data_IF_001843535436
#
_entry.id   IF_001843535436
#
_cell.length_a   1.000
_cell.length_b   1.000
_cell.length_c   1.000
_cell.angle_alpha   90.00
_cell.angle_beta   90.00
_cell.angle_gamma   90.00
#
_symmetry.space_group_name_H-M   'P 1'
#
loop_
_entity.id
_entity.type
_entity.pdbx_description
1 polymer ?
#
# COMPACT_ATOMS: atom_id res chain seq x y z
N UNK A 1 -23.62 3.10 -19.17
CA UNK A 1 -22.47 2.60 -18.35
C UNK A 1 -23.69 2.72 -16.95
N UNK A 2 -23.84 1.88 -15.88
CA UNK A 2 -24.72 2.06 -14.85
C UNK A 2 -24.16 2.92 -13.68
N UNK A 3 -24.43 4.31 -13.06
CA UNK A 3 -23.86 5.45 -11.77
C UNK A 3 -23.29 4.58 -11.38
N UNK A 4 -22.86 3.67 -10.76
CA UNK A 4 -22.52 2.60 -10.15
C UNK A 4 -20.89 2.47 -10.61
N UNK A 5 -20.45 2.26 -12.05
CA UNK A 5 -19.02 2.58 -12.58
C UNK A 5 -18.94 3.90 -13.10
N UNK A 6 -17.63 4.42 -12.68
CA UNK A 6 -17.75 5.61 -12.56
C UNK A 6 -15.90 5.81 -12.65
N UNK A 7 -15.37 6.63 -13.64
CA UNK A 7 -14.11 7.28 -13.24
C UNK A 7 -13.80 7.82 -11.56
N UNK A 8 -12.50 7.57 -10.97
CA UNK A 8 -11.59 8.38 -9.70
C UNK A 8 -10.84 8.75 -9.93
N UNK A 9 -10.21 9.33 -8.61
CA UNK A 9 -8.87 10.19 -8.66
C UNK A 9 -8.50 10.22 -8.01
N UNK A 10 -7.49 9.59 -7.42
CA UNK A 10 -6.70 9.62 -6.20
C UNK A 10 -5.65 10.65 -6.11
N UNK A 11 -5.51 11.28 -5.40
CA UNK A 11 -4.40 12.62 -5.71
C UNK A 11 -4.29 13.08 -7.07
N UNK A 12 -2.90 12.58 -7.51
CA UNK A 12 -2.83 13.15 -8.99
C UNK A 12 -3.09 11.58 -10.03
N UNK A 13 -3.40 10.78 -9.60
CA UNK A 13 -4.07 9.24 -10.49
C UNK A 13 -5.35 9.33 -10.74
N UNK A 14 -5.45 9.68 -12.27
CA UNK A 14 -6.45 9.37 -12.83
C UNK A 14 -7.10 7.62 -13.46
N UNK A 15 -8.04 6.76 -12.63
CA UNK A 15 -8.77 5.70 -12.66
C UNK A 15 -9.51 6.01 -13.72
N UNK A 16 -9.95 4.63 -14.36
CA UNK A 16 -11.22 4.70 -15.19
C UNK A 16 -12.17 4.50 -15.11
N UNK A 17 -12.07 3.61 -13.45
CA UNK A 17 -12.98 3.25 -12.66
C UNK A 17 -12.94 2.88 -11.54
N UNK A 18 -13.96 2.59 -10.52
CA UNK A 18 -14.17 2.50 -8.80
C UNK A 18 -14.10 1.19 -8.79
N UNK A 19 -13.65 0.22 -9.28
CA UNK A 19 -13.36 -1.04 -9.18
C UNK A 19 -11.66 -1.35 -8.49
N UNK A 20 -11.87 -1.64 -7.82
CA UNK A 20 -10.32 -1.70 -6.53
C UNK A 20 -10.22 -3.40 -6.46
N UNK A 21 -9.07 -3.73 -6.48
CA UNK A 21 -8.62 -5.07 -5.72
C UNK A 21 -7.93 -4.97 -4.29
N UNK A 22 -8.78 -4.99 -3.16
CA UNK A 22 -7.83 -4.75 -1.84
C UNK A 22 -6.88 -5.60 -1.83
N UNK A 23 -6.01 -5.02 -0.81
CA UNK A 23 -4.68 -6.08 0.00
C UNK A 23 -5.16 -7.21 0.17
N UNK A 24 -4.84 -8.45 0.38
CA UNK A 24 -5.32 -9.96 0.96
C UNK A 24 -3.62 -10.56 0.70
N UNK A 25 -3.25 -10.58 2.01
CA UNK A 25 -2.23 -11.39 2.31
C UNK A 25 -1.94 -12.83 1.58
N UNK A 26 -0.73 -13.39 1.55
CA UNK A 26 -1.03 -13.90 0.60
C UNK A 26 -1.87 -14.64 -0.59
N UNK A 27 -2.45 -13.70 -1.07
CA UNK A 27 -2.84 -14.15 -2.52
C UNK A 27 -2.70 -12.75 -3.43
N UNK A 28 -2.80 -11.51 -2.86
CA UNK A 28 -3.05 -10.13 -4.02
C UNK A 28 -1.34 -10.46 -4.65
N UNK A 29 -0.63 -11.52 -5.06
CA UNK A 29 1.00 -11.11 -5.50
C UNK A 29 0.88 -10.55 -6.92
N UNK A 30 1.76 -10.30 -7.75
CA UNK A 30 1.95 -9.51 -9.06
C UNK A 30 1.28 -10.49 -10.12
N UNK A 31 1.04 -11.85 -9.85
CA UNK A 31 0.41 -12.76 -10.91
C UNK A 31 -1.33 -12.66 -10.48
N UNK A 32 -2.05 -12.59 -9.57
CA UNK A 32 -3.43 -12.73 -9.02
C UNK A 32 -3.72 -11.25 -9.76
N UNK A 33 -3.33 -10.54 -9.33
CA UNK A 33 -3.46 -8.96 -9.18
C UNK A 33 -3.22 -8.86 -11.20
N UNK A 34 -2.41 -9.40 -11.68
CA UNK A 34 -2.73 -9.17 -13.35
C UNK A 34 -4.21 -9.83 -13.78
N UNK A 35 -4.36 -11.33 -13.26
CA UNK A 35 -5.69 -11.67 -13.46
C UNK A 35 -6.51 -10.75 -13.38
N UNK A 36 -6.85 -10.06 -12.09
CA UNK A 36 -7.78 -9.33 -11.68
C UNK A 36 -7.92 -7.83 -12.56
N UNK A 37 -6.70 -7.50 -13.07
CA UNK A 37 -6.91 -6.60 -14.08
C UNK A 37 -7.36 -7.11 -15.14
N UNK A 38 -7.10 -8.07 -15.97
CA UNK A 38 -7.83 -8.66 -16.75
C UNK A 38 -9.23 -8.68 -16.82
N UNK A 39 -9.57 -8.72 -15.83
CA UNK A 39 -11.00 -9.59 -15.16
C UNK A 39 -11.72 -7.74 -14.79
N UNK A 40 -10.77 -6.59 -15.06
CA UNK A 40 -12.01 -5.27 -14.99
C UNK A 40 -11.36 -4.37 -13.56
N UNK A 41 -10.73 -5.14 -12.69
CA UNK A 41 -9.85 -4.13 -11.59
C UNK A 41 -9.26 -2.93 -12.52
N UNK A 42 -9.63 -1.78 -12.13
CA UNK A 42 -8.91 -0.76 -12.45
C UNK A 42 -7.58 -0.29 -11.34
N UNK A 43 -7.74 -0.85 -10.66
CA UNK A 43 -6.68 -0.52 -9.24
C UNK A 43 -6.43 -1.04 -8.60
N UNK A 44 -5.25 -2.14 -7.97
CA UNK A 44 -4.42 -3.05 -7.22
C UNK A 44 -4.01 -2.21 -6.12
N UNK A 45 -4.00 -3.37 -4.93
CA UNK A 45 -2.74 -3.39 -3.98
C UNK A 45 -1.59 -4.52 -4.06
N UNK A 46 -0.44 -4.41 -3.14
CA UNK A 46 0.27 -5.43 -2.83
C UNK A 46 -0.28 -6.06 -2.03
N UNK A 47 -0.04 -6.93 -1.18
CA UNK A 47 0.35 -7.40 -0.18
C UNK A 47 1.08 -6.65 0.61
N UNK A 48 0.54 -6.43 2.32
CA UNK A 48 1.04 -6.04 3.18
C UNK A 48 2.43 -6.16 3.68
N UNK A 49 3.63 -4.79 3.25
CA UNK A 49 4.94 -5.03 3.33
C UNK A 49 5.14 -4.35 4.35
N UNK A 50 6.15 -5.22 5.10
CA UNK A 50 6.78 -4.81 6.57
C UNK A 50 7.65 -3.64 6.45
N UNK A 51 7.80 -2.38 7.10
CA UNK A 51 8.46 -1.23 6.83
C UNK A 51 9.66 -1.31 7.88
N UNK A 52 9.76 -2.37 8.93
CA UNK A 52 10.67 -2.25 9.68
C UNK A 52 11.89 -4.00 8.46
N UNK A 53 11.26 -4.44 8.23
CA UNK A 53 11.91 -5.63 7.30
C UNK A 53 12.32 -4.97 5.86
N UNK A 54 11.62 -3.73 4.90
CA UNK A 54 11.90 -3.68 4.13
C UNK A 54 13.59 -2.22 4.51
N UNK A 55 13.69 -1.56 5.53
CA UNK A 55 14.81 -0.87 5.84
C UNK A 55 16.04 -1.79 6.59
N UNK A 56 15.41 -2.92 7.13
CA UNK A 56 17.00 -4.29 6.93
C UNK A 56 16.90 -4.90 5.55
N UNK A 57 16.59 -4.30 4.64
CA UNK A 57 16.97 -4.74 3.24
C UNK A 57 16.71 -5.98 3.15
N UNK A 58 15.46 -6.95 3.31
CA UNK A 58 14.39 -8.36 3.05
C UNK A 58 14.58 -7.29 1.84
N UNK A 59 15.32 -9.09 1.16
CA UNK A 59 15.12 -9.43 0.07
C UNK A 59 13.28 -10.13 -0.51
N UNK A 60 12.92 -10.86 0.60
CA UNK A 60 11.96 -11.60 0.18
C UNK A 60 10.47 -9.87 0.24
N UNK A 61 10.95 -9.06 1.02
CA UNK A 61 9.92 -8.29 1.53
C UNK A 61 10.09 -7.78 -0.05
N UNK A 62 11.11 -7.47 -0.82
CA UNK A 62 10.98 -6.62 -1.96
C UNK A 62 10.09 -7.19 -2.55
N UNK A 63 10.41 -8.64 -3.11
CA UNK A 63 9.62 -9.37 -4.21
C UNK A 63 7.80 -8.99 -4.11
N UNK A 64 7.26 -8.92 -2.75
CA UNK A 64 5.70 -8.63 -2.47
C UNK A 64 5.83 -7.09 -3.36
N UNK A 65 6.25 -6.39 -3.55
CA UNK A 65 5.97 -4.88 -3.84
C UNK A 65 6.47 -5.15 -5.60
N UNK A 66 6.56 -5.98 -6.40
CA UNK A 66 6.92 -6.07 -7.60
C UNK A 66 5.53 -5.17 -8.59
N UNK A 67 5.39 -4.77 -9.55
CA UNK A 67 4.27 -4.68 -10.24
C UNK A 67 4.26 -5.82 -11.07
N UNK A 68 2.89 -5.88 -11.29
CA UNK A 68 2.61 -6.86 -12.65
C UNK A 68 2.50 -5.95 -13.68
N UNK A 69 2.69 -7.06 -15.26
CA UNK A 69 3.46 -6.51 -16.30
C UNK A 69 1.83 -5.87 -16.89
N UNK A 70 0.91 -5.77 -16.81
CA UNK A 70 0.08 -5.39 -16.95
C UNK A 70 -1.18 -4.05 -15.78
N UNK A 71 -0.48 -3.50 -14.79
CA UNK A 71 -0.70 -2.47 -14.38
C UNK A 71 -0.41 -1.54 -14.34
N UNK A 72 -1.07 -0.82 -14.83
CA UNK A 72 -1.19 0.66 -15.58
C UNK A 72 -0.96 1.57 -14.34
N UNK A 73 -1.04 1.60 -13.25
CA UNK A 73 -1.40 2.45 -11.81
C UNK A 73 -1.60 0.88 -10.79
N UNK A 74 -0.87 1.15 -9.47
CA UNK A 74 -0.94 0.14 -7.97
C UNK A 74 -0.38 1.00 -6.97
N UNK A 75 -0.96 0.30 -5.57
CA UNK A 75 -0.39 1.06 -5.08
C UNK A 75 0.25 -0.24 -4.14
N UNK A 76 1.41 0.15 -3.55
CA UNK A 76 2.18 -0.39 -2.71
C UNK A 76 1.74 -0.13 -1.25
N UNK A 77 1.79 -1.31 -0.03
CA UNK A 77 0.64 -1.57 0.78
C UNK A 77 1.84 -1.36 1.74
N UNK A 78 2.60 -0.66 2.53
CA UNK A 78 2.79 -0.89 4.16
C UNK A 78 2.77 -1.18 5.35
N UNK A 79 3.19 -1.64 6.32
CA UNK A 79 3.04 -1.02 7.63
C UNK A 79 4.04 -1.22 8.60
N UNK A 80 3.82 -0.59 9.45
CA UNK A 80 4.25 -0.06 10.68
C UNK A 80 3.63 0.85 11.74
N UNK A 81 4.49 1.13 12.85
CA UNK A 81 3.87 1.74 13.85
C UNK A 81 4.86 3.02 14.13
N UNK A 82 6.29 2.90 13.84
CA UNK A 82 6.83 3.96 13.82
C UNK A 82 6.87 4.47 12.95
N UNK A 83 6.92 6.36 13.12
CA UNK A 83 7.03 7.54 12.11
C UNK A 83 8.33 7.27 11.20
N UNK A 84 9.01 7.16 12.02
CA UNK A 84 10.38 7.45 11.13
C UNK A 84 10.90 6.28 10.05
N UNK A 85 10.70 4.85 10.99
CA UNK A 85 10.90 3.38 10.05
C UNK A 85 9.72 3.82 8.71
N UNK A 86 8.70 3.94 8.88
CA UNK A 86 7.62 4.25 7.98
C UNK A 86 7.97 5.58 6.61
N UNK A 87 8.79 6.17 7.49
CA UNK A 87 9.06 7.17 6.21
C UNK A 87 10.37 6.66 5.44
N UNK A 88 11.10 6.04 5.99
CA UNK A 88 12.16 5.64 5.64
C UNK A 88 11.72 4.15 4.33
N UNK A 89 11.23 3.58 4.72
CA UNK A 89 10.32 2.16 4.00
C UNK A 89 9.84 3.22 2.86
N UNK A 90 9.01 4.43 3.23
CA UNK A 90 8.06 5.00 1.97
C UNK A 90 8.86 5.73 0.86
N UNK A 91 10.21 5.84 1.22
CA UNK A 91 11.55 6.17 0.08
C UNK A 91 11.90 5.30 -0.15
N UNK A 92 11.99 4.18 0.12
CA UNK A 92 12.43 2.47 -0.33
C UNK A 92 11.36 2.56 -1.84
N UNK A 93 10.01 2.31 -0.89
CA UNK A 93 9.64 1.61 -1.88
C UNK A 93 9.28 2.66 -3.11
N UNK A 94 8.79 4.04 -3.16
CA UNK A 94 9.13 4.90 -4.26
C UNK A 94 10.39 4.75 -5.29
N UNK A 95 11.59 4.72 -4.48
CA UNK A 95 12.52 4.54 -5.30
C UNK A 95 12.75 3.57 -6.43
N UNK A 96 12.32 1.81 -5.81
CA UNK A 96 12.46 0.90 -6.02
C UNK A 96 11.42 0.64 -7.03
N UNK A 97 10.15 0.82 -7.05
CA UNK A 97 8.78 0.14 -7.64
C UNK A 97 8.17 1.41 -8.44
N UNK A 98 8.56 2.85 -8.36
CA UNK A 98 7.73 4.17 -9.29
C UNK A 98 5.98 3.81 -8.83
N UNK A 99 5.41 2.96 -7.80
CA UNK A 99 4.40 3.39 -7.60
C UNK A 99 3.73 4.46 -7.12
N UNK A 100 2.48 4.62 -7.82
CA UNK A 100 1.31 5.62 -7.95
C UNK A 100 0.92 6.18 -6.53
N UNK A 101 0.87 4.99 -5.76
CA UNK A 101 0.08 5.56 -4.58
C UNK A 101 1.12 4.56 -3.27
N UNK A 102 0.99 4.90 -2.14
CA UNK A 102 1.50 4.40 -1.36
C UNK A 102 0.18 4.30 -0.06
N UNK A 103 -0.26 3.02 0.19
CA UNK A 103 -1.11 2.72 1.23
C UNK A 103 -0.42 2.27 2.54
N UNK A 104 -1.02 2.84 3.82
CA UNK A 104 -1.08 2.58 4.73
C UNK A 104 -2.14 1.70 5.46
N UNK A 105 -1.65 0.42 6.06
CA UNK A 105 -2.40 -0.48 6.80
C UNK A 105 -2.84 -0.39 7.75
N UNK A 106 -3.69 -0.03 8.22
CA UNK A 106 -4.54 0.60 9.84
C UNK A 106 -5.81 -0.57 9.94
N UNK A 107 -5.40 -1.46 9.24
CA UNK A 107 -6.54 -2.68 9.36
C UNK A 107 -6.48 -3.44 9.60
N UNK A 108 -4.97 -4.23 9.94
CA UNK A 108 -4.67 -5.23 10.20
C UNK A 108 -5.08 -6.20 11.51
N UNK A 109 -5.89 -7.11 11.83
CA UNK A 109 -6.14 -7.68 13.14
C UNK A 109 -5.70 -8.74 13.81
N UNK A 110 -4.04 -8.89 13.17
CA UNK A 110 -2.94 -9.85 13.58
C UNK A 110 -2.56 -9.87 14.72
N UNK A 111 -2.37 -10.49 15.85
CA UNK A 111 -1.71 -10.16 17.03
C UNK A 111 -0.31 -9.69 17.00
N UNK A 112 0.35 -10.18 16.12
CA UNK A 112 1.94 -10.11 16.44
C UNK A 112 1.88 -9.17 15.70
N UNK A 113 1.18 -8.16 14.40
CA UNK A 113 1.07 -6.88 13.97
C UNK A 113 0.52 -5.77 14.90
N UNK A 114 -0.22 -6.14 16.00
CA UNK A 114 -1.20 -5.02 16.43
C UNK A 114 0.10 -5.18 17.83
N UNK A 115 0.66 -5.63 18.56
CA UNK A 115 1.37 -5.75 19.37
C UNK A 115 2.52 -4.80 19.16
N UNK A 116 3.26 -4.67 17.76
CA UNK A 116 4.30 -3.86 17.27
C UNK A 116 2.78 -1.62 17.12
N UNK A 117 2.44 -1.60 17.71
CA UNK A 117 1.30 -0.95 17.34
C UNK A 117 1.02 -0.61 15.68
N UNK A 118 1.05 -1.41 14.94
CA UNK A 118 0.73 -1.61 13.55
C UNK A 118 -0.37 -2.02 13.09
N UNK A 119 -0.58 -1.65 11.94
CA UNK A 119 -2.28 -2.02 11.94
C UNK A 119 -3.09 -1.85 12.61
N UNK A 120 -4.32 -2.27 12.81
CA UNK A 120 -5.45 -2.00 13.66
C UNK A 120 -5.30 -1.38 14.59
N UNK A 121 -4.03 -1.40 15.59
CA UNK A 121 -3.98 -0.91 16.86
C UNK A 121 -3.08 0.70 16.20
N UNK A 122 -3.69 1.11 15.16
CA UNK A 122 -2.71 2.91 14.60
C UNK A 122 -4.47 3.36 14.89
N UNK A 123 -5.51 2.57 15.02
CA UNK A 123 -6.81 3.54 14.79
C UNK A 123 -7.09 3.21 16.77
N UNK A 124 -6.90 2.88 17.24
CA UNK A 124 -6.74 2.86 18.96
C UNK A 124 -6.11 4.25 19.13
N UNK A 125 -5.20 4.88 18.35
CA UNK A 125 -4.00 5.72 18.85
C UNK A 125 -4.40 6.41 17.64
N UNK A 126 -4.93 7.59 17.58
CA UNK A 126 -5.21 8.39 16.32
C UNK A 126 -4.11 9.54 16.15
N UNK A 127 -3.09 9.83 17.62
CA UNK A 127 -2.33 10.70 17.74
C UNK A 127 -0.53 10.09 17.13
N UNK A 128 -0.54 8.30 17.45
CA UNK A 128 0.53 7.63 16.72
C UNK A 128 -0.28 7.68 14.67
N UNK A 129 -1.37 7.55 14.71
CA UNK A 129 -1.81 7.42 12.90
C UNK A 129 -1.20 8.71 12.52
N UNK A 130 -1.86 9.74 12.91
CA UNK A 130 -1.32 10.82 12.72
C UNK A 130 -0.10 11.21 11.95
N UNK A 131 0.89 11.12 13.33
CA UNK A 131 2.58 11.07 13.13
C UNK A 131 3.41 10.40 12.03
N UNK A 132 2.74 9.22 11.78
CA UNK A 132 2.63 7.81 11.08
C UNK A 132 2.23 8.31 9.20
N UNK A 133 0.87 8.47 9.13
CA UNK A 133 0.64 9.50 8.09
C UNK A 133 1.37 10.52 7.51
N UNK A 134 1.83 11.87 8.42
CA UNK A 134 2.35 12.99 8.24
C UNK A 134 3.96 12.74 7.62
N UNK A 135 4.19 11.15 8.53
CA UNK A 135 5.84 11.11 7.73
C UNK A 135 6.07 10.29 6.48
N UNK A 136 4.87 9.63 6.33
CA UNK A 136 4.68 9.10 5.01
C UNK A 136 4.30 10.35 3.65
N UNK A 137 3.42 11.08 4.46
CA UNK A 137 3.43 12.38 3.28
C UNK A 137 4.82 12.81 2.84
N UNK A 138 5.00 13.50 3.72
CA UNK A 138 6.50 14.16 3.78
C UNK A 138 7.56 13.55 2.98
N UNK A 139 7.83 12.03 3.50
CA UNK A 139 8.73 11.17 2.73
C UNK A 139 8.32 11.08 1.13
N UNK A 140 6.99 10.99 0.98
CA UNK A 140 6.25 10.58 -0.42
C UNK A 140 6.27 11.97 -1.27
N UNK A 141 6.85 13.56 -0.68
CA UNK A 141 6.96 14.91 -1.22
C UNK A 141 5.89 15.20 -1.99
N UNK A 142 4.48 14.93 -1.57
CA UNK A 142 3.69 15.40 -1.61
C UNK A 142 2.74 14.63 -2.84
N UNK A 143 3.06 13.55 -3.14
CA UNK A 143 2.72 12.92 -4.29
C UNK A 143 1.25 11.95 -3.85
#
# INVERSE_FOLDING_TARGET
>A
MSELYHPVKIGNVELKGNLFLAPVAGYSDAAFRSVCIENGACFTYTEMVSAEALVRKNLKTEILMRRACNEKAYSVQIFGGEPEIMAEAAHIVLEKTHCEVIDINCGCPVPKIIKTGAGSALTRDPDRLFKVAEAVVKAAGGR
#
